data_IF_327481498186
#
_entry.id   IF_327481498186
#
_cell.length_a   1.000
_cell.length_b   1.000
_cell.length_c   1.000
_cell.angle_alpha   90.00
_cell.angle_beta   90.00
_cell.angle_gamma   90.00
#
_symmetry.space_group_name_H-M   'P 1'
#
loop_
_entity.id
_entity.type
_entity.pdbx_description
1 polymer ?
#
# COMPACT_ATOMS: atom_id res chain seq x y z
N UNK A 1 22.38 -6.99 10.06
CA UNK A 1 21.18 -6.45 9.48
C UNK A 1 20.23 -6.92 10.02
N UNK A 2 19.29 -5.91 10.06
CA UNK A 2 17.99 -6.97 11.21
C UNK A 2 17.09 -7.69 9.93
N UNK A 3 17.25 -8.96 10.06
CA UNK A 3 16.14 -9.89 9.75
C UNK A 3 14.77 -9.79 9.69
N UNK A 4 14.17 -9.05 8.64
CA UNK A 4 12.58 -8.35 8.92
C UNK A 4 11.88 -10.03 8.65
N UNK A 5 11.45 -10.77 9.29
CA UNK A 5 10.38 -11.74 9.31
C UNK A 5 9.25 -11.50 8.19
N UNK A 6 8.92 -11.17 7.08
CA UNK A 6 7.92 -10.75 6.82
C UNK A 6 6.45 -11.73 6.68
N UNK A 7 6.29 -12.65 7.39
CA UNK A 7 5.50 -13.29 7.78
C UNK A 7 4.88 -12.31 8.96
N UNK A 8 5.81 -12.50 10.11
CA UNK A 8 5.58 -12.07 11.58
C UNK A 8 4.77 -10.69 11.26
N UNK A 9 5.64 -9.37 9.95
CA UNK A 9 5.23 -8.11 10.45
C UNK A 9 3.83 -7.97 9.14
N UNK A 10 3.63 -9.12 8.17
CA UNK A 10 2.12 -9.07 7.81
C UNK A 10 0.62 -9.35 8.68
N UNK A 11 1.08 -10.40 9.17
CA UNK A 11 0.41 -10.99 11.11
C UNK A 11 0.12 -9.87 11.92
N UNK A 12 0.80 -8.78 11.99
CA UNK A 12 0.77 -7.98 13.09
C UNK A 12 -0.37 -6.84 12.85
N UNK A 13 0.09 -6.68 11.00
CA UNK A 13 -0.95 -5.93 10.56
C UNK A 13 -2.31 -6.34 10.09
N UNK A 14 -2.58 -7.72 9.89
CA UNK A 14 -3.64 -8.38 9.99
C UNK A 14 -4.60 -8.45 11.17
N UNK A 15 -3.82 -8.58 11.94
CA UNK A 15 -4.62 -8.91 13.32
C UNK A 15 -4.64 -7.41 13.96
N UNK A 16 -4.29 -6.29 13.46
CA UNK A 16 -4.46 -4.72 14.28
C UNK A 16 -5.97 -4.15 14.37
N UNK A 17 -6.14 -4.18 15.95
CA UNK A 17 -7.75 -3.77 16.20
C UNK A 17 -7.61 -2.04 17.01
N UNK A 18 -6.52 -1.36 16.63
CA UNK A 18 -5.88 -0.05 17.17
C UNK A 18 -7.33 0.51 16.60
N UNK A 19 -7.89 1.17 15.76
CA UNK A 19 -8.94 2.06 15.38
C UNK A 19 -9.98 1.41 15.97
N UNK A 20 -10.77 2.16 16.81
CA UNK A 20 -12.08 2.47 17.10
C UNK A 20 -12.90 2.20 15.72
N UNK A 21 -14.35 1.13 15.40
CA UNK A 21 -14.95 1.07 14.52
C UNK A 21 -16.02 2.26 15.43
N UNK A 22 -16.21 2.56 16.24
CA UNK A 22 -17.16 3.56 17.20
C UNK A 22 -16.72 4.99 16.80
N UNK A 23 -15.62 5.39 17.21
CA UNK A 23 -14.70 6.59 16.67
C UNK A 23 -14.84 7.25 15.56
N UNK A 24 -14.45 6.30 14.67
CA UNK A 24 -13.95 6.19 13.11
C UNK A 24 -15.26 5.58 12.08
N UNK A 25 -16.90 5.66 12.80
CA UNK A 25 -17.57 4.61 11.88
C UNK A 25 -17.77 4.57 10.42
N UNK A 26 -16.41 5.03 9.70
CA UNK A 26 -15.94 4.18 8.35
C UNK A 26 -15.50 3.12 8.08
N UNK A 27 -14.83 2.75 9.01
CA UNK A 27 -13.85 1.77 8.96
C UNK A 27 -14.44 0.27 9.06
N UNK A 28 -14.27 -0.38 8.03
CA UNK A 28 -14.74 -1.59 7.87
C UNK A 28 -13.24 -2.31 8.57
N UNK A 29 -13.79 -2.91 9.62
CA UNK A 29 -12.84 -4.35 10.48
C UNK A 29 -13.52 -4.95 11.48
N UNK A 30 -13.94 -6.11 10.14
CA UNK A 30 -14.74 -7.54 11.00
C UNK A 30 -13.63 -8.66 10.86
N UNK A 31 -13.71 -9.73 11.98
CA UNK A 31 -13.13 -10.84 11.44
C UNK A 31 -12.92 -11.46 10.28
N UNK A 32 -14.37 -11.27 9.72
CA UNK A 32 -14.25 -12.22 8.75
C UNK A 32 -14.11 -11.83 7.69
N UNK A 33 -14.90 -10.73 6.82
CA UNK A 33 -14.20 -10.15 5.96
C UNK A 33 -13.66 -9.18 5.34
N UNK A 34 -13.67 -7.92 6.30
CA UNK A 34 -12.54 -7.07 5.94
C UNK A 34 -11.17 -7.12 7.26
N UNK A 35 -10.44 -7.58 6.92
CA UNK A 35 -9.11 -7.87 7.68
C UNK A 35 -8.78 -6.50 7.24
N UNK A 36 -7.59 -5.79 8.16
CA UNK A 36 -6.70 -5.03 7.68
C UNK A 36 -5.77 -5.74 6.48
N UNK A 37 -5.32 -5.06 5.93
CA UNK A 37 -4.05 -5.29 4.63
C UNK A 37 -2.56 -4.49 4.52
N UNK A 38 -2.16 -5.91 4.58
CA UNK A 38 -0.84 -5.30 5.11
C UNK A 38 0.05 -4.61 3.91
N UNK A 39 -0.16 -5.36 2.13
CA UNK A 39 -0.01 -4.67 1.44
C UNK A 39 1.25 -5.83 1.04
N UNK A 40 1.88 -5.34 -0.10
CA UNK A 40 2.74 -6.12 -0.99
C UNK A 40 3.89 -5.98 -1.15
N UNK A 41 4.79 -6.60 -0.87
CA UNK A 41 6.42 -6.31 -1.62
C UNK A 41 6.87 -7.56 -2.13
N UNK A 42 7.40 -6.79 -3.10
CA UNK A 42 7.87 -7.75 -4.62
C UNK A 42 9.65 -8.43 -4.39
N UNK A 43 9.43 -9.35 -4.99
CA UNK A 43 10.45 -10.34 -4.79
C UNK A 43 12.26 -9.70 -4.92
N UNK A 44 12.00 -9.24 -6.33
CA UNK A 44 12.99 -7.89 -6.68
C UNK A 44 12.86 -6.36 -5.40
N UNK A 45 12.41 -6.58 -4.82
CA UNK A 45 12.14 -4.98 -4.14
C UNK A 45 13.41 -4.52 -4.02
N UNK A 46 14.22 -4.82 -2.95
CA UNK A 46 15.97 -4.58 -2.56
C UNK A 46 16.64 -4.13 -3.28
N UNK A 47 16.19 -4.33 -4.49
CA UNK A 47 17.51 -4.32 -5.88
C UNK A 47 17.05 -2.56 -6.37
N UNK A 48 15.32 -2.50 -5.96
CA UNK A 48 15.19 -0.79 -6.21
C UNK A 48 14.69 -0.19 -5.69
N UNK A 49 13.96 -0.52 -4.42
CA UNK A 49 13.39 0.16 -3.47
C UNK A 49 12.85 1.30 -3.65
N UNK A 50 11.52 1.05 -4.26
CA UNK A 50 10.47 2.15 -4.70
C UNK A 50 9.12 1.34 -4.26
N UNK A 51 8.69 2.47 -2.96
CA UNK A 51 7.29 1.93 -2.31
C UNK A 51 6.36 2.90 -3.00
N UNK A 52 5.19 2.15 -2.97
CA UNK A 52 4.26 2.88 -3.72
C UNK A 52 3.04 2.93 -2.56
N UNK A 53 2.20 4.20 -2.28
CA UNK A 53 1.56 4.17 -1.26
C UNK A 53 0.22 4.88 -1.52
N UNK A 54 -0.85 4.08 -1.42
CA UNK A 54 -2.30 4.39 -1.81
C UNK A 54 -2.62 4.80 -0.20
N UNK A 55 -4.39 5.27 -0.72
CA UNK A 55 -4.98 5.78 0.81
C UNK A 55 -5.04 4.86 1.30
N UNK A 56 -6.52 4.00 1.17
CA UNK A 56 -7.10 2.72 1.54
C UNK A 56 -7.09 1.77 0.77
N UNK A 57 -7.47 0.45 1.39
CA UNK A 57 -8.11 -0.49 0.77
C UNK A 57 -9.63 -0.15 0.04
N UNK A 58 -9.34 -0.34 -1.36
CA UNK A 58 -10.89 0.10 -2.10
C UNK A 58 -12.08 -1.14 -2.06
N UNK A 59 -13.29 -0.93 -2.08
CA UNK A 59 -14.41 -1.76 -1.90
C UNK A 59 -14.54 -2.26 -2.97
N UNK A 60 -14.16 -3.65 -3.36
CA UNK A 60 -14.68 -4.23 -4.84
C UNK A 60 -16.07 -4.24 -5.40
N UNK A 61 -16.60 -4.28 -6.56
CA UNK A 61 -18.09 -3.47 -6.71
C UNK A 61 -18.59 -5.03 -6.86
N UNK A 62 -17.85 -6.60 -6.65
CA UNK A 62 -18.70 -7.30 -6.54
C UNK A 62 -17.76 -7.96 -5.37
N UNK A 63 -18.13 -7.71 -4.24
CA UNK A 63 -17.51 -8.18 -3.23
C UNK A 63 -17.25 -9.86 -2.37
N UNK A 64 -17.99 -10.40 -2.89
CA UNK A 64 -18.24 -12.08 -2.35
C UNK A 64 -17.53 -12.80 -3.31
N UNK A 65 -16.72 -12.60 -5.05
CA UNK A 65 -16.05 -13.45 -5.56
C UNK A 65 -14.44 -13.13 -5.84
N UNK A 66 -14.19 -11.68 -5.56
CA UNK A 66 -12.95 -11.21 -6.03
C UNK A 66 -11.88 -10.95 -4.72
N UNK A 67 -12.54 -10.58 -3.68
CA UNK A 67 -11.59 -11.02 -2.45
C UNK A 67 -11.54 -12.09 -1.41
N UNK A 68 -12.26 -13.18 -1.88
CA UNK A 68 -12.57 -14.35 -1.30
C UNK A 68 -10.95 -15.22 -0.72
N UNK A 69 -10.15 -15.61 -1.82
CA UNK A 69 -9.06 -15.58 -1.89
C UNK A 69 -8.09 -15.25 -1.42
N UNK A 70 -8.15 -13.56 -1.45
CA UNK A 70 -7.23 -12.93 -0.78
C UNK A 70 -7.54 -12.74 1.35
N UNK A 71 -9.01 -12.74 1.37
CA UNK A 71 -9.33 -13.07 2.62
C UNK A 71 -9.14 -14.00 3.37
N UNK A 72 -9.03 -15.30 2.70
CA UNK A 72 -8.57 -16.75 3.10
C UNK A 72 -7.23 -16.70 3.42
N UNK A 73 -6.30 -16.11 2.45
CA UNK A 73 -4.90 -15.99 2.43
C UNK A 73 -4.48 -15.38 3.67
N UNK A 74 -5.09 -13.95 4.20
CA UNK A 74 -5.00 -13.38 4.89
C UNK A 74 -5.28 -13.65 6.29
N UNK A 75 -6.36 -14.67 6.19
CA UNK A 75 -6.70 -15.31 7.73
C UNK A 75 -5.61 -16.38 8.21
N UNK A 76 -5.17 -17.13 7.11
CA UNK A 76 -4.30 -17.80 6.97
C UNK A 76 -3.03 -17.83 7.71
N UNK A 77 -2.40 -16.42 7.44
CA UNK A 77 -1.36 -15.69 7.60
C UNK A 77 -0.99 -15.48 9.14
N UNK A 78 -2.15 -14.68 9.58
CA UNK A 78 -2.65 -13.92 10.69
C UNK A 78 -2.38 -15.31 11.56
N UNK A 79 -3.34 -16.83 11.57
CA UNK A 79 -3.43 -17.33 12.34
C UNK A 79 -2.32 -18.20 12.89
N UNK A 80 -1.47 -18.33 11.80
CA UNK A 80 -0.32 -19.54 12.04
C UNK A 80 0.88 -18.35 11.06
N UNK A 81 1.20 -17.51 11.29
CA UNK A 81 2.48 -16.83 10.50
C UNK A 81 3.95 -17.60 9.90
N UNK A 82 3.97 -18.11 9.08
CA UNK A 82 5.13 -18.81 8.55
C UNK A 82 5.27 -18.32 6.94
N UNK A 83 6.53 -18.89 6.53
CA UNK A 83 7.22 -18.46 5.26
C UNK A 83 6.15 -18.87 3.90
N UNK A 84 5.82 -20.48 4.18
CA UNK A 84 4.41 -20.94 3.30
C UNK A 84 3.50 -20.09 3.14
N UNK A 85 2.52 -19.71 4.41
CA UNK A 85 1.69 -18.54 4.15
C UNK A 85 1.99 -17.57 3.86
N UNK A 86 3.04 -17.21 3.84
CA UNK A 86 3.38 -15.55 3.61
C UNK A 86 3.41 -15.89 1.69
N UNK A 87 4.00 -16.71 1.11
CA UNK A 87 4.38 -17.39 -0.14
C UNK A 87 2.73 -17.15 -1.14
N UNK A 88 2.19 -18.05 -0.02
CA UNK A 88 0.48 -18.55 -0.60
C UNK A 88 -0.23 -16.94 -0.58
N UNK A 89 -0.04 -15.83 0.15
CA UNK A 89 -0.57 -14.71 0.35
C UNK A 89 0.22 -13.96 -0.88
N UNK A 90 1.15 -13.99 -1.23
CA UNK A 90 2.22 -13.35 -1.84
C UNK A 90 1.98 -13.82 -3.44
N UNK A 91 1.76 -15.13 -4.22
CA UNK A 91 0.72 -15.50 -5.06
C UNK A 91 -0.46 -14.51 -5.58
N UNK A 92 -1.50 -14.79 -4.60
CA UNK A 92 -2.53 -14.25 -4.50
C UNK A 92 -2.47 -13.04 -4.90
N UNK A 93 -1.75 -12.27 -4.09
CA UNK A 93 -1.43 -10.29 -4.66
C UNK A 93 -0.94 -10.57 -5.86
N UNK A 94 0.19 -11.31 -6.36
CA UNK A 94 0.47 -10.68 -7.73
C UNK A 94 -0.54 -11.12 -8.93
N UNK A 95 -1.86 -12.38 -8.93
CA UNK A 95 -2.84 -12.57 -9.34
C UNK A 95 -3.59 -10.81 -9.09
N UNK A 96 -3.88 -10.58 -8.49
CA UNK A 96 -5.03 -9.26 -7.66
C UNK A 96 -4.63 -7.84 -8.27
N UNK A 97 -3.13 -7.57 -7.80
CA UNK A 97 -3.20 -6.60 -8.33
C UNK A 97 -3.04 -5.92 -9.35
N UNK A 98 -2.04 -6.51 -10.82
CA UNK A 98 -2.80 -6.28 -11.93
C UNK A 98 -3.82 -6.07 -12.30
N UNK A 99 -4.95 -6.48 -11.76
CA UNK A 99 -6.30 -5.84 -12.14
C UNK A 99 -6.97 -4.54 -11.22
N UNK A 100 -6.26 -4.27 -10.43
CA UNK A 100 -6.19 -2.93 -9.49
C UNK A 100 -6.46 -1.99 -10.84
N UNK A 101 -7.75 -0.96 -10.72
CA UNK A 101 -7.47 0.57 -11.34
C UNK A 101 -6.16 1.28 -10.87
N UNK A 102 -5.65 0.91 -10.00
CA UNK A 102 -4.24 1.72 -9.16
C UNK A 102 -2.89 1.44 -10.35
N UNK A 103 -3.06 0.22 -10.05
CA UNK A 103 -2.05 -0.55 -10.92
C UNK A 103 -1.60 -0.01 -12.68
N UNK A 104 -2.72 -0.21 -12.77
CA UNK A 104 -2.05 0.36 -14.93
C UNK A 104 -2.46 1.65 -14.77
N UNK A 105 -3.44 2.34 -14.00
CA UNK A 105 -4.18 3.55 -14.22
C UNK A 105 -2.93 4.61 -13.30
N UNK A 106 -2.69 4.49 -12.53
CA UNK A 106 -1.96 5.40 -11.54
C UNK A 106 -0.51 5.54 -11.39
N UNK A 107 0.12 4.27 -11.60
CA UNK A 107 1.61 4.43 -11.68
C UNK A 107 2.35 3.59 -12.68
N UNK A 108 3.15 4.92 -13.29
CA UNK A 108 3.61 4.03 -14.77
C UNK A 108 4.82 2.92 -14.49
N UNK A 109 4.83 1.94 -14.07
CA UNK A 109 5.67 0.94 -13.78
C UNK A 109 6.62 0.39 -15.00
N UNK A 110 6.18 0.28 -15.83
CA UNK A 110 7.29 0.29 -17.52
C UNK A 110 7.78 1.69 -17.48
N UNK A 111 7.37 2.75 -17.99
CA UNK A 111 7.91 3.97 -18.43
C UNK A 111 9.12 3.78 -17.09
N UNK A 112 9.14 3.35 -16.14
CA UNK A 112 10.06 3.55 -14.95
C UNK A 112 11.30 2.09 -15.28
N UNK A 113 10.98 0.96 -16.01
CA UNK A 113 12.02 0.36 -16.10
C UNK A 113 11.11 -0.92 -15.35
N UNK A 114 10.25 -1.00 -14.33
CA UNK A 114 10.10 -1.65 -13.18
C UNK A 114 8.98 -2.55 -13.46
N UNK A 115 8.51 -3.80 -12.86
CA UNK A 115 7.48 -4.90 -12.77
C UNK A 115 6.77 -5.01 -11.58
N UNK A 116 6.27 -5.54 -11.28
CA UNK A 116 5.28 -5.74 -9.88
C UNK A 116 6.01 -6.14 -9.00
N UNK A 117 7.62 -7.05 -9.11
CA UNK A 117 8.21 -7.64 -8.66
C UNK A 117 9.24 -6.44 -8.03
N UNK A 118 9.32 -5.48 -8.44
CA UNK A 118 10.32 -4.60 -8.17
C UNK A 118 9.76 -3.37 -7.09
N UNK A 119 8.62 -3.79 -6.81
CA UNK A 119 7.79 -2.62 -6.35
C UNK A 119 7.31 -3.14 -4.49
N UNK A 120 7.33 -2.61 -3.69
CA UNK A 120 6.44 -2.38 -2.72
C UNK A 120 5.42 -1.54 -2.91
N UNK A 121 3.90 -1.97 -2.15
CA UNK A 121 2.73 -1.35 -2.16
C UNK A 121 1.93 -1.79 -1.21
N UNK A 122 1.47 -0.35 0.00
CA UNK A 122 0.87 -0.40 1.26
C UNK A 122 -0.14 0.48 0.77
N UNK A 123 -0.76 0.55 1.68
CA UNK A 123 -1.89 2.13 1.99
C UNK A 123 -1.72 2.68 3.18
N UNK A 124 -1.98 4.34 3.19
CA UNK A 124 -1.38 5.19 4.51
C UNK A 124 -2.41 4.20 6.12
N UNK A 125 -3.83 4.30 5.42
CA UNK A 125 -4.99 3.46 6.51
C UNK A 125 -4.82 1.69 6.03
N UNK A 126 -4.75 1.02 6.66
CA UNK A 126 -4.76 -0.52 6.23
C UNK A 126 -5.98 -1.36 6.41
N UNK A 127 -7.17 -0.53 6.35
CA UNK A 127 -8.65 -1.05 7.03
C UNK A 127 -9.49 -0.60 5.53
N UNK A 128 -10.54 -0.96 4.88
CA UNK A 128 -11.21 -0.71 3.91
C UNK A 128 -12.33 0.45 4.85
N UNK A 129 -12.92 1.11 4.15
CA UNK A 129 -13.72 2.13 4.51
C UNK A 129 -15.09 1.59 3.51
N UNK A 130 -16.57 2.29 4.24
CA UNK A 130 -17.52 2.02 4.14
C UNK A 130 -17.89 2.75 2.88
N UNK A 131 -18.24 2.54 1.76
CA UNK A 131 -18.34 3.16 0.15
C UNK A 131 -17.39 4.14 -0.50
N UNK A 132 -16.50 3.39 0.12
CA UNK A 132 -15.10 3.98 -0.37
C UNK A 132 -14.65 5.26 0.07
N UNK A 133 -15.37 5.59 1.61
CA UNK A 133 -15.64 6.98 1.98
C UNK A 133 -13.70 7.58 2.09
N UNK A 134 -13.39 8.55 2.58
CA UNK A 134 -11.98 8.96 3.05
C UNK A 134 -11.89 8.17 4.37
N UNK A 135 -10.55 7.99 5.21
CA UNK A 135 -10.69 7.87 6.17
C UNK A 135 -10.42 8.81 7.20
N UNK A 136 -11.45 8.29 8.36
CA UNK A 136 -11.00 9.63 9.57
C UNK A 136 -9.84 9.98 9.75
N UNK A 137 -9.37 11.07 10.17
CA UNK A 137 -8.18 11.27 11.02
C UNK A 137 -7.35 10.13 12.47
N UNK A 138 -8.68 10.15 13.03
CA UNK A 138 -8.07 8.95 14.14
C UNK A 138 -7.39 8.02 13.68
N UNK A 139 -8.55 7.14 12.31
CA UNK A 139 -7.58 5.88 11.72
C UNK A 139 -6.09 6.43 10.86
N UNK A 140 -5.96 7.43 10.23
CA UNK A 140 -5.01 7.84 9.87
C UNK A 140 -3.83 8.07 10.75
N UNK A 141 -3.79 8.70 11.75
CA UNK A 141 -2.83 9.02 12.83
C UNK A 141 -2.63 7.39 13.47
N UNK A 142 -3.68 6.63 13.94
CA UNK A 142 -3.36 5.23 14.03
C UNK A 142 -2.46 4.39 13.48
N UNK A 143 -3.17 4.08 12.17
CA UNK A 143 -2.32 3.73 11.12
C UNK A 143 -0.19 4.27 10.93
N UNK A 144 -0.65 5.32 11.13
CA UNK A 144 0.77 6.32 10.80
C UNK A 144 1.93 5.71 12.11
N UNK A 145 0.90 5.88 13.14
CA UNK A 145 2.08 5.39 14.75
C UNK A 145 2.03 4.01 15.00
N UNK A 146 1.62 3.11 14.35
CA UNK A 146 1.70 1.89 14.53
C UNK A 146 1.64 0.61 13.63
N UNK A 147 1.89 1.57 12.38
CA UNK A 147 2.37 0.29 10.83
C UNK A 147 3.50 1.20 9.90
N UNK A 148 2.93 2.67 9.32
CA UNK A 148 3.64 3.13 8.56
C UNK A 148 4.79 3.68 8.40
N UNK A 149 5.34 4.36 9.96
CA UNK A 149 6.96 4.55 9.69
C UNK A 149 7.68 3.17 10.07
N UNK A 150 6.82 1.76 10.66
CA UNK A 150 7.61 0.61 10.87
C UNK A 150 8.10 0.35 9.61
N UNK A 151 7.12 0.21 8.53
CA UNK A 151 6.79 -0.36 7.51
C UNK A 151 8.19 0.44 6.78
N UNK A 152 8.70 1.76 7.04
CA UNK A 152 9.22 2.45 5.59
C UNK A 152 10.55 2.11 6.36
N UNK A 153 11.00 1.74 7.86
CA UNK A 153 11.84 1.25 8.91
C UNK A 153 12.49 -0.01 8.12
N UNK A 154 11.32 -0.75 7.82
CA UNK A 154 11.50 -1.82 7.54
C UNK A 154 12.32 -2.28 5.98
N UNK A 155 11.53 -1.68 5.28
CA UNK A 155 11.79 -1.44 3.85
C UNK A 155 13.01 -0.89 3.30
N UNK A 156 13.15 0.46 4.49
CA UNK A 156 14.00 1.32 3.83
C UNK A 156 14.14 1.82 2.49
N UNK A 157 12.94 2.50 2.00
CA UNK A 157 13.01 2.78 0.45
C UNK A 157 13.58 3.91 0.11
N UNK A 158 14.44 3.75 -1.19
CA UNK A 158 14.89 4.63 -1.99
C UNK A 158 13.80 5.93 -2.34
N UNK A 159 12.77 5.59 -2.76
CA UNK A 159 11.71 6.78 -3.03
C UNK A 159 10.52 6.27 -2.73
N UNK A 160 9.54 7.20 -1.90
CA UNK A 160 8.22 6.87 -2.11
C UNK A 160 7.35 7.92 -3.01
N UNK A 161 6.39 6.66 -3.65
CA UNK A 161 5.36 7.26 -4.71
C UNK A 161 4.53 7.42 -3.66
N UNK A 162 3.56 8.88 -3.78
CA UNK A 162 1.94 7.94 -2.81
C UNK A 162 1.55 8.73 -4.11
N UNK A 163 0.13 7.66 -4.26
CA UNK A 163 -1.07 7.55 -5.26
C UNK A 163 -2.19 8.52 -4.73
N UNK A 164 -2.04 9.60 -5.35
CA UNK A 164 -2.88 10.87 -4.89
C UNK A 164 -2.58 11.63 -4.16
N UNK A 165 -3.25 13.05 -4.02
CA UNK A 165 -2.70 13.89 -3.45
C UNK A 165 -3.39 13.88 -1.90
N UNK A 166 -4.14 13.00 -1.65
CA UNK A 166 -4.55 13.22 -0.09
C UNK A 166 -4.05 11.79 0.68
N UNK A 167 -3.08 10.89 0.26
CA UNK A 167 -2.15 10.13 0.82
C UNK A 167 -0.82 10.74 0.95
N UNK A 168 -0.52 11.53 -0.34
CA UNK A 168 0.72 12.24 0.33
C UNK A 168 0.66 13.51 1.42
N UNK A 169 -0.96 14.24 1.46
CA UNK A 169 -1.00 15.24 2.63
C UNK A 169 -1.22 14.57 4.24
N UNK A 170 -1.06 13.24 3.61
CA UNK A 170 -1.51 12.61 5.02
C UNK A 170 -0.12 11.87 5.61
N UNK A 171 0.70 11.36 4.64
CA UNK A 171 1.84 10.58 5.20
C UNK A 171 3.57 11.49 4.85
N UNK A 172 3.34 12.42 4.11
CA UNK A 172 4.67 12.93 3.05
C UNK A 172 5.57 13.17 4.45
N UNK A 173 5.02 14.09 6.13
CA UNK A 173 5.90 14.16 6.84
C UNK A 173 6.86 13.32 6.91
N UNK A 174 6.03 11.87 7.44
CA UNK A 174 6.71 10.73 8.04
C UNK A 174 7.61 10.02 7.14
N UNK A 175 7.55 10.57 5.81
CA UNK A 175 8.60 9.92 4.92
C UNK A 175 9.98 10.77 4.86
N UNK A 176 9.35 12.08 4.71
CA UNK A 176 10.32 13.40 4.89
C UNK A 176 11.46 13.55 6.19
N UNK A 177 11.07 13.07 7.23
CA UNK A 177 11.55 13.09 8.79
C UNK A 177 12.61 12.48 8.36
N UNK A 178 12.54 11.28 7.84
CA UNK A 178 13.80 9.97 7.48
C UNK A 178 14.53 10.56 6.05
N UNK A 179 14.53 11.56 5.65
CA UNK A 179 15.18 12.05 4.18
C UNK A 179 14.89 11.43 2.99
N UNK A 180 13.61 10.81 3.02
CA UNK A 180 13.86 9.83 2.01
C UNK A 180 13.03 10.53 0.71
N UNK A 181 13.39 10.60 -0.30
CA UNK A 181 12.95 11.48 -1.73
C UNK A 181 11.42 10.84 -1.93
N UNK A 182 10.43 11.54 -2.20
CA UNK A 182 9.40 12.00 -2.38
C UNK A 182 8.57 12.14 -3.30
N UNK A 183 7.70 11.92 -4.05
CA UNK A 183 6.74 12.68 -4.96
C UNK A 183 5.09 12.15 -4.74
N UNK A 184 4.58 12.38 -5.37
CA UNK A 184 2.96 11.50 -5.59
C UNK A 184 2.22 11.88 -7.18
N UNK A 185 1.91 10.54 -7.14
CA UNK A 185 0.86 10.78 -8.98
C UNK A 185 -0.76 10.85 -8.42
N UNK A 186 -0.64 12.01 -9.45
CA UNK A 186 -1.86 12.73 -9.33
C UNK A 186 -3.40 12.13 -9.77
N UNK A 187 -4.11 12.26 -9.06
CA UNK A 187 -5.66 11.43 -9.82
C UNK A 187 -6.84 11.84 -9.79
N UNK A 188 -6.64 13.62 -9.72
CA UNK A 188 -7.86 14.27 -9.69
C UNK A 188 -8.21 14.36 -11.23
N UNK A 189 -9.52 14.22 -11.30
CA UNK A 189 -10.40 14.09 -12.82
C UNK A 189 -10.20 15.19 -13.62
N UNK A 190 -10.19 16.35 -12.64
CA UNK A 190 -9.80 18.28 -13.54
C UNK A 190 -8.50 18.00 -14.28
N UNK A 191 -7.71 17.71 -13.47
CA UNK A 191 -6.58 17.58 -14.39
C UNK A 191 -6.02 17.62 -16.53
N UNK A 192 -6.20 18.50 -16.94
CA UNK A 192 -5.53 18.42 -18.07
C UNK A 192 -4.36 17.64 -18.35
N UNK A 193 -4.33 17.40 -19.46
CA UNK A 193 -3.69 16.02 -20.21
C UNK A 193 -2.13 16.41 -20.02
N UNK A 194 -2.04 17.88 -20.54
CA UNK A 194 -0.78 18.68 -19.92
C UNK A 194 -0.12 18.20 -18.87
N UNK A 195 -1.03 18.57 -17.91
CA UNK A 195 -0.92 18.94 -16.47
C UNK A 195 -0.48 17.16 -16.05
N UNK A 196 -1.28 16.48 -16.25
CA UNK A 196 -1.13 14.74 -16.06
C UNK A 196 0.14 14.23 -16.61
N UNK A 197 0.55 14.63 -17.75
CA UNK A 197 1.65 14.27 -18.87
C UNK A 197 3.25 14.61 -17.97
N UNK A 198 3.50 16.03 -17.54
CA UNK A 198 4.33 16.36 -16.51
C UNK A 198 4.04 16.01 -15.44
N UNK A 199 2.93 15.35 -14.31
CA UNK A 199 3.21 14.98 -13.25
C UNK A 199 4.22 13.28 -13.45
N UNK A 200 3.49 12.73 -14.11
CA UNK A 200 3.97 11.15 -14.96
C UNK A 200 5.52 11.48 -14.84
N UNK A 201 5.58 12.52 -15.97
CA UNK A 201 7.52 12.71 -16.32
C UNK A 201 7.85 13.04 -15.23
N UNK A 202 7.64 13.70 -14.13
CA UNK A 202 8.23 14.08 -12.92
C UNK A 202 8.36 12.84 -11.77
N UNK A 203 7.45 11.93 -11.96
CA UNK A 203 7.85 10.67 -11.23
C UNK A 203 8.45 9.72 -11.79
N UNK A 204 8.48 9.37 -12.97
CA UNK A 204 9.43 8.81 -14.04
C UNK A 204 10.81 9.17 -13.49
N UNK A 205 10.86 9.97 -14.03
CA UNK A 205 12.24 10.75 -13.54
C UNK A 205 13.16 10.60 -12.03
N UNK A 206 12.13 10.88 -11.04
CA UNK A 206 12.52 10.91 -9.14
C UNK A 206 13.14 9.72 -9.52
N UNK A 207 12.15 8.18 -10.19
CA UNK A 207 12.21 6.90 -9.61
C UNK A 207 13.37 6.21 -10.36
N UNK A 208 13.79 6.61 -11.83
CA UNK A 208 14.80 6.54 -12.10
C UNK A 208 16.60 6.92 -12.15
N UNK A 209 16.12 8.29 -11.36
CA UNK A 209 17.43 8.93 -11.05
C UNK A 209 18.15 8.49 -9.60
N UNK A 210 17.81 7.39 -9.16
CA UNK A 210 18.49 6.73 -8.27
C UNK A 210 19.06 5.02 -8.76
N UNK A 211 18.87 4.48 -9.31
CA UNK A 211 19.36 3.47 -10.53
C UNK A 211 20.68 3.88 -10.97
N UNK A 212 21.24 5.06 -11.23
CA UNK A 212 22.73 5.19 -10.90
C UNK A 212 23.44 5.12 -10.15
#
# INVERSE_FOLDING_TARGET
MSTTSWPIEFAKVISCTACSVTTDGKILRDTEENLPQPGYVGENYWKHRVVLVGQNPGTPKTLERQDQPYTAALRRLREAPSDDKYQELHKVLQSFIPQWPVHGNYFPLDECGLSLQDIAYFNVVRCRTSGDAKPGINSVNSCLNNHFGRWLDNLAPRVVVFIGKWAADRASQEVARRGIPLTFMNRQRSLSSLERIQNRRTVVQLVRAGDT
#
